data_IF_417308052179
#
_entry.id   IF_417308052179
#
_cell.length_a   1.000
_cell.length_b   1.000
_cell.length_c   1.000
_cell.angle_alpha   90.00
_cell.angle_beta   90.00
_cell.angle_gamma   90.00
#
_symmetry.space_group_name_H-M   'P 1'
#
loop_
_entity.id
_entity.type
_entity.pdbx_description
1 polymer ?
#
# COMPACT_ATOMS: atom_id res chain seq x y z
N UNK A 1 49.02 -59.03 31.87
CA UNK A 1 48.46 -58.64 31.84
C UNK A 1 47.23 -58.08 30.49
N UNK A 2 47.02 -58.99 29.76
CA UNK A 2 46.29 -58.74 28.24
C UNK A 2 44.67 -58.52 28.18
N UNK A 3 44.91 -57.14 27.53
CA UNK A 3 43.64 -56.28 27.28
C UNK A 3 42.53 -57.15 26.50
N UNK A 4 41.41 -57.58 27.29
CA UNK A 4 40.48 -58.26 26.83
C UNK A 4 39.94 -57.48 25.42
N UNK A 5 40.37 -57.83 24.03
CA UNK A 5 39.96 -57.62 22.72
C UNK A 5 38.38 -57.85 22.92
N UNK A 6 37.56 -56.96 23.09
CA UNK A 6 36.10 -56.91 22.93
C UNK A 6 35.66 -57.27 21.98
N UNK A 7 35.50 -58.61 21.14
CA UNK A 7 34.95 -59.01 19.99
C UNK A 7 33.57 -58.98 19.88
N UNK A 8 32.56 -59.33 19.20
CA UNK A 8 31.05 -58.90 19.30
C UNK A 8 30.52 -57.41 19.13
N UNK A 9 30.40 -56.33 17.99
CA UNK A 9 29.27 -57.37 17.30
C UNK A 9 28.56 -56.40 16.32
N UNK A 10 29.41 -57.13 14.91
CA UNK A 10 29.22 -56.38 13.57
C UNK A 10 28.30 -55.53 13.55
N UNK A 11 27.00 -56.90 14.15
CA UNK A 11 25.61 -56.09 14.04
C UNK A 11 25.04 -54.99 14.74
N UNK A 12 25.51 -55.18 16.00
CA UNK A 12 25.83 -53.40 16.63
C UNK A 12 26.40 -52.13 15.79
N UNK A 13 27.61 -52.83 14.72
CA UNK A 13 27.88 -52.15 14.11
C UNK A 13 27.09 -51.01 12.83
N UNK A 14 26.39 -52.33 12.28
CA UNK A 14 25.50 -52.35 11.28
C UNK A 14 24.39 -51.40 11.58
N UNK A 15 23.72 -51.57 12.79
CA UNK A 15 22.91 -51.06 13.45
C UNK A 15 22.80 -49.39 14.03
N UNK A 16 24.26 -49.14 14.25
CA UNK A 16 24.79 -47.68 14.62
C UNK A 16 25.04 -46.75 13.50
N UNK A 17 25.27 -47.36 11.97
CA UNK A 17 25.45 -47.17 11.28
C UNK A 17 24.35 -46.41 10.42
N UNK A 18 23.38 -47.17 10.76
CA UNK A 18 22.26 -47.20 9.65
C UNK A 18 20.73 -45.90 10.44
N UNK A 19 21.49 -46.12 11.95
CA UNK A 19 20.60 -45.09 12.90
C UNK A 19 21.65 -43.62 12.40
N UNK A 20 22.48 -43.63 12.27
CA UNK A 20 23.98 -42.43 11.72
C UNK A 20 23.34 -42.16 10.79
N UNK A 21 23.22 -42.61 9.88
CA UNK A 21 22.62 -42.63 8.40
C UNK A 21 20.42 -41.80 8.20
N UNK A 22 20.34 -42.81 9.16
CA UNK A 22 18.81 -41.89 9.08
C UNK A 22 19.12 -40.78 9.94
N UNK A 23 19.56 -40.68 11.13
CA UNK A 23 20.02 -39.41 11.71
C UNK A 23 19.98 -38.21 10.62
N UNK A 24 21.28 -38.18 9.98
CA UNK A 24 21.88 -37.67 8.61
C UNK A 24 20.88 -37.26 7.77
N UNK A 25 19.79 -38.08 7.22
CA UNK A 25 18.90 -38.12 6.55
C UNK A 25 17.91 -37.29 6.99
N UNK A 26 17.59 -37.33 8.62
CA UNK A 26 16.90 -36.17 8.97
C UNK A 26 17.04 -34.91 8.98
N UNK A 27 18.19 -34.69 9.51
CA UNK A 27 19.29 -33.74 9.39
C UNK A 27 19.09 -33.10 7.87
N UNK A 28 19.74 -33.55 7.02
CA UNK A 28 19.94 -33.22 5.70
C UNK A 28 18.17 -32.23 5.67
N UNK A 29 16.79 -33.12 6.05
CA UNK A 29 15.31 -32.83 5.10
C UNK A 29 14.82 -32.02 6.33
N UNK A 30 16.12 -31.31 7.23
CA UNK A 30 15.10 -30.67 8.47
C UNK A 30 14.86 -29.22 7.86
N UNK A 31 13.52 -28.55 7.90
CA UNK A 31 13.51 -27.40 7.68
C UNK A 31 13.67 -26.41 8.45
N UNK A 32 13.71 -25.05 8.35
CA UNK A 32 13.79 -23.92 9.19
C UNK A 32 12.76 -24.11 10.82
N UNK A 33 13.10 -24.16 11.51
CA UNK A 33 12.15 -23.85 12.69
C UNK A 33 11.47 -22.83 12.81
N UNK A 34 11.85 -21.86 11.95
CA UNK A 34 11.15 -20.13 12.31
C UNK A 34 11.11 -19.69 10.56
N UNK A 35 10.11 -20.12 9.70
CA UNK A 35 9.79 -19.53 8.33
C UNK A 35 9.54 -17.84 8.58
N UNK A 36 10.93 -17.43 8.04
CA UNK A 36 11.29 -15.68 7.78
C UNK A 36 11.03 -15.55 6.67
N UNK A 37 10.43 -16.09 5.64
CA UNK A 37 10.44 -15.73 4.19
C UNK A 37 9.09 -14.67 4.19
N UNK A 38 9.41 -13.33 3.52
CA UNK A 38 7.66 -12.70 2.77
C UNK A 38 6.98 -13.48 2.20
N UNK A 39 5.62 -13.30 2.46
CA UNK A 39 4.48 -13.80 2.00
C UNK A 39 4.79 -13.12 0.57
N UNK A 40 4.28 -14.11 -0.32
CA UNK A 40 3.71 -14.48 -1.88
C UNK A 40 3.25 -13.19 -2.35
N UNK A 41 3.90 -12.10 -2.78
CA UNK A 41 3.49 -10.77 -3.64
C UNK A 41 1.44 -11.27 -3.87
N UNK A 42 0.78 -10.44 -3.68
CA UNK A 42 -0.66 -10.69 -4.03
C UNK A 42 -1.47 -9.18 -5.07
N UNK A 43 -1.02 -9.79 -6.65
CA UNK A 43 -1.27 -8.81 -6.90
C UNK A 43 -2.84 -8.06 -6.55
N UNK A 44 -3.54 -8.44 -5.93
CA UNK A 44 -4.66 -7.41 -5.28
C UNK A 44 -4.41 -6.53 -3.96
N UNK A 45 -3.11 -6.79 -3.74
CA UNK A 45 -2.92 -6.13 -2.44
C UNK A 45 -2.11 -4.64 -2.90
N UNK A 46 -1.12 -5.02 -4.18
CA UNK A 46 0.09 -4.19 -4.78
C UNK A 46 -1.08 -2.82 -5.99
N UNK A 47 -2.20 -3.18 -6.41
CA UNK A 47 -3.08 -2.40 -7.32
C UNK A 47 -4.36 -1.37 -6.60
N UNK A 48 -4.48 -0.79 -6.38
CA UNK A 48 -5.44 0.18 -5.90
C UNK A 48 -6.10 1.17 -6.97
N UNK A 49 -6.58 0.45 -7.72
CA UNK A 49 -7.82 0.62 -8.65
C UNK A 49 -8.42 1.70 -8.58
N UNK A 50 -9.28 1.43 -7.26
CA UNK A 50 -10.23 2.51 -6.80
C UNK A 50 -9.22 4.04 -6.37
N UNK A 51 -8.22 4.06 -6.26
CA UNK A 51 -7.33 5.17 -5.64
C UNK A 51 -7.25 6.15 -7.58
N UNK A 52 -6.93 4.82 -8.07
CA UNK A 52 -6.17 5.76 -9.53
C UNK A 52 -7.35 5.89 -10.39
N UNK A 53 -8.38 5.54 -10.07
CA UNK A 53 -9.83 6.18 -10.80
C UNK A 53 -10.22 7.39 -10.14
N UNK A 54 -10.08 7.56 -8.90
CA UNK A 54 -10.47 9.03 -7.95
C UNK A 54 -9.63 10.03 -8.48
N UNK A 55 -8.57 9.97 -8.20
CA UNK A 55 -7.36 10.71 -9.12
C UNK A 55 -7.57 11.27 -10.64
N UNK A 56 -8.30 10.42 -11.12
CA UNK A 56 -8.42 10.98 -12.81
C UNK A 56 -9.86 11.73 -12.48
N UNK A 57 -10.61 11.24 -11.67
CA UNK A 57 -12.03 11.83 -11.94
C UNK A 57 -11.85 13.37 -11.28
N UNK A 58 -10.70 13.33 -10.41
CA UNK A 58 -10.34 14.60 -9.69
C UNK A 58 -9.69 15.64 -10.63
N UNK A 59 -8.91 15.05 -11.26
CA UNK A 59 -8.17 15.86 -12.41
C UNK A 59 -9.11 16.13 -13.68
N UNK A 60 -10.40 15.64 -13.98
CA UNK A 60 -10.88 15.74 -14.99
C UNK A 60 -12.00 16.95 -14.35
N UNK A 61 -11.98 17.04 -13.23
CA UNK A 61 -13.10 18.16 -12.68
C UNK A 61 -12.43 19.55 -12.64
N UNK A 62 -11.03 19.47 -11.93
CA UNK A 62 -10.41 20.43 -11.98
C UNK A 62 -9.79 21.43 -13.32
N UNK A 63 -9.87 20.36 -14.60
CA UNK A 63 -9.62 20.81 -16.10
C UNK A 63 -10.63 21.93 -16.25
N UNK A 64 -12.08 20.90 -16.29
CA UNK A 64 -13.41 21.45 -16.16
C UNK A 64 -13.80 23.10 -15.71
N UNK A 65 -13.34 23.17 -14.09
CA UNK A 65 -13.46 24.38 -13.88
C UNK A 65 -12.70 24.99 -14.21
N UNK A 66 -11.46 24.88 -14.53
CA UNK A 66 -10.30 25.59 -14.64
C UNK A 66 -10.98 26.61 -16.28
N UNK A 67 -11.15 25.55 -17.21
CA UNK A 67 -11.73 25.99 -18.40
C UNK A 67 -13.28 27.25 -18.17
N UNK A 68 -13.84 26.46 -17.37
CA UNK A 68 -15.37 27.61 -16.74
C UNK A 68 -14.68 28.57 -16.33
N UNK A 69 -13.85 28.98 -15.46
CA UNK A 69 -13.12 30.25 -14.81
C UNK A 69 -12.36 31.25 -15.43
N UNK A 70 -11.30 30.60 -16.89
CA UNK A 70 -10.82 30.95 -17.68
C UNK A 70 -11.79 32.06 -18.52
N UNK A 71 -12.78 31.16 -19.03
CA UNK A 71 -13.92 31.81 -19.89
C UNK A 71 -14.71 32.92 -19.54
N UNK A 72 -14.95 32.73 -17.93
CA UNK A 72 -15.57 33.99 -17.21
C UNK A 72 -14.32 35.23 -16.97
N UNK A 73 -13.37 34.54 -16.51
CA UNK A 73 -12.24 35.96 -16.68
C UNK A 73 -12.02 36.75 -17.79
N UNK A 74 -11.88 35.51 -18.90
CA UNK A 74 -12.26 36.50 -20.26
C UNK A 74 -13.01 37.60 -20.13
N UNK A 75 -14.13 36.81 -19.94
CA UNK A 75 -15.66 37.67 -20.35
C UNK A 75 -15.79 38.78 -19.06
N UNK A 76 -15.17 38.58 -18.63
CA UNK A 76 -14.66 40.08 -17.13
C UNK A 76 -14.05 40.81 -17.84
N UNK A 77 -12.56 40.39 -18.30
CA UNK A 77 -11.32 41.39 -19.14
C UNK A 77 -12.00 42.18 -20.31
N UNK A 78 -13.16 41.77 -21.39
CA UNK A 78 -13.58 42.25 -22.35
C UNK A 78 -14.63 43.11 -22.43
N UNK A 79 -15.32 42.96 -20.95
CA UNK A 79 -16.73 43.66 -20.91
C UNK A 79 -15.52 45.22 -20.76
N UNK A 80 -16.32 45.98 -22.14
CA UNK A 80 -16.06 47.56 -21.83
C UNK A 80 -16.82 47.63 -20.51
N UNK A 81 -16.16 48.17 -19.42
CA UNK A 81 -16.67 49.45 -18.37
C UNK A 81 -17.65 50.35 -18.90
N UNK A 82 -18.92 49.87 -18.18
CA UNK A 82 -19.86 50.47 -18.45
C UNK A 82 -19.89 51.21 -17.55
N UNK A 83 -19.50 52.70 -18.58
CA UNK A 83 -19.48 54.25 -18.03
C UNK A 83 -21.28 54.56 -17.83
N UNK A 84 -22.04 53.71 -17.14
CA UNK A 84 -23.32 54.06 -16.74
C UNK A 84 -23.45 53.27 -15.60
N UNK A 85 -23.18 54.99 -14.74
CA UNK A 85 -23.84 53.86 -13.25
C UNK A 85 -23.07 53.08 -12.06
N UNK A 86 -22.08 53.13 -11.81
CA UNK A 86 -21.76 52.59 -10.65
C UNK A 86 -23.05 52.04 -9.73
N UNK A 87 -24.00 51.29 -9.89
CA UNK A 87 -24.78 50.62 -8.75
C UNK A 87 -23.67 50.03 -7.67
N UNK A 88 -23.21 50.73 -6.77
CA UNK A 88 -22.57 50.24 -5.66
C UNK A 88 -23.44 49.53 -4.97
N UNK A 89 -22.85 47.77 -4.88
CA UNK A 89 -23.46 46.73 -4.62
C UNK A 89 -23.74 47.28 -3.35
N UNK A 90 -24.98 47.31 -3.24
CA UNK A 90 -25.62 47.74 -1.40
C UNK A 90 -25.51 46.63 -0.97
N UNK A 91 -24.38 46.64 -0.31
CA UNK A 91 -25.06 45.18 0.49
C UNK A 91 -26.07 45.57 1.54
N UNK A 92 -26.98 44.50 1.47
CA UNK A 92 -28.10 44.66 2.48
C UNK A 92 -27.56 44.42 3.81
N UNK A 93 -27.53 45.09 4.07
CA UNK A 93 -27.10 44.75 6.30
C UNK A 93 -28.39 43.71 6.18
N UNK A 94 -28.40 42.88 6.38
CA UNK A 94 -29.90 41.71 7.15
C UNK A 94 -29.12 42.35 8.09
N UNK A 95 -30.60 42.69 8.86
CA UNK A 95 -30.63 43.05 10.18
C UNK A 95 -30.55 41.92 10.87
N UNK A 96 -29.58 42.07 11.96
CA UNK A 96 -29.32 40.91 12.54
C UNK A 96 -30.10 41.04 13.75
N UNK A 97 -31.08 40.27 13.80
CA UNK A 97 -32.27 40.01 14.90
C UNK A 97 -31.84 39.43 16.25
N UNK A 98 -31.68 40.74 16.65
CA UNK A 98 -31.13 40.54 18.55
C UNK A 98 -32.16 40.49 19.31
N UNK A 99 -32.01 39.11 19.80
CA UNK A 99 -32.93 38.34 20.58
C UNK A 99 -32.62 38.96 21.88
N UNK A 100 -33.97 39.03 22.80
CA UNK A 100 -33.95 39.83 24.07
C UNK A 100 -33.56 38.45 25.00
#
# INVERSE_FOLDING_TARGET
MSYERNRNSSASSMWRHKAYERHRIKVKKATRAIDVDPPQTRPHVVFNAKGLQLEREKQDRIIRENFILLKKLRDIMHRKQSTEESYRLKWDETRCIRTR
#
